data_IF_213845393365
#
_entry.id   IF_213845393365
#
_cell.length_a   1.000
_cell.length_b   1.000
_cell.length_c   1.000
_cell.angle_alpha   90.00
_cell.angle_beta   90.00
_cell.angle_gamma   90.00
#
_symmetry.space_group_name_H-M   'P 1'
#
loop_
_entity.id
_entity.type
_entity.pdbx_description
1 polymer ?
#
# COMPACT_ATOMS: atom_id res chain seq x y z
N UNK A 1 -1.63 -18.34 -8.58
CA UNK A 1 -1.42 -16.72 -8.56
C UNK A 1 -3.09 -16.74 -9.13
N UNK A 2 -3.77 -16.10 -8.22
CA UNK A 2 -5.08 -15.20 -8.52
C UNK A 2 -5.38 -13.88 -7.88
N UNK A 3 -5.89 -13.10 -8.80
CA UNK A 3 -6.46 -11.68 -8.15
C UNK A 3 -7.04 -11.67 -6.40
N UNK A 4 -8.19 -12.63 -6.32
CA UNK A 4 -8.52 -12.88 -5.03
C UNK A 4 -7.55 -12.81 -4.20
N UNK A 5 -6.43 -13.79 -4.29
CA UNK A 5 -5.23 -13.95 -3.40
C UNK A 5 -4.46 -12.76 -3.35
N UNK A 6 -4.17 -11.65 -4.53
CA UNK A 6 -3.60 -10.35 -4.46
C UNK A 6 -4.17 -9.81 -3.15
N UNK A 7 -5.52 -9.37 -3.64
CA UNK A 7 -6.37 -8.84 -2.61
C UNK A 7 -6.67 -9.13 -1.13
N UNK A 8 -6.33 -10.60 -1.01
CA UNK A 8 -6.04 -11.16 0.08
C UNK A 8 -5.06 -10.41 1.01
N UNK A 9 -3.64 -10.70 0.18
CA UNK A 9 -2.49 -10.14 1.06
C UNK A 9 -2.59 -9.12 1.17
N UNK A 10 -3.14 -7.84 0.38
CA UNK A 10 -3.23 -6.75 0.50
C UNK A 10 -4.34 -6.43 1.68
N UNK A 11 -5.38 -6.73 1.87
CA UNK A 11 -6.13 -6.27 2.91
C UNK A 11 -5.30 -6.79 4.27
N UNK A 12 -4.86 -7.98 4.21
CA UNK A 12 -3.54 -8.43 5.48
C UNK A 12 -3.04 -7.38 5.66
N UNK A 13 -1.92 -7.19 5.12
CA UNK A 13 -1.28 -6.11 4.66
C UNK A 13 -1.73 -4.85 5.38
N UNK A 14 -3.14 -4.63 5.45
CA UNK A 14 -3.40 -3.27 5.77
C UNK A 14 -4.25 -3.12 7.12
N UNK A 15 -4.84 -4.23 7.54
CA UNK A 15 -4.93 -4.75 8.60
C UNK A 15 -4.02 -5.03 9.54
N UNK A 16 -3.01 -5.73 9.47
CA UNK A 16 -2.07 -5.68 10.46
C UNK A 16 -2.32 -7.24 11.14
N UNK A 17 -3.73 -7.79 10.81
CA UNK A 17 -4.07 -9.18 11.37
C UNK A 17 -5.39 -10.19 10.35
N UNK A 18 -4.42 -11.14 10.22
CA UNK A 18 -5.92 -12.31 9.34
C UNK A 18 -7.07 -12.50 10.24
N UNK A 19 -7.48 -12.23 11.51
CA UNK A 19 -8.85 -11.57 11.95
C UNK A 19 -9.93 -10.53 11.29
N UNK A 20 -9.13 -9.40 11.47
CA UNK A 20 -9.82 -8.21 10.69
C UNK A 20 -9.67 -8.59 9.42
N UNK A 21 -8.69 -8.82 8.78
CA UNK A 21 -8.71 -9.29 7.39
C UNK A 21 -9.74 -10.35 6.58
N UNK A 22 -9.78 -11.45 7.65
CA UNK A 22 -11.64 -12.11 7.48
C UNK A 22 -12.49 -11.86 7.45
N UNK A 23 -12.39 -10.79 8.15
CA UNK A 23 -14.13 -10.00 8.78
C UNK A 23 -14.59 -9.31 7.20
N UNK A 24 -13.22 -8.18 6.74
CA UNK A 24 -13.12 -7.10 5.72
C UNK A 24 -13.62 -7.96 4.64
N UNK A 25 -12.96 -9.06 4.52
CA UNK A 25 -13.09 -10.02 3.36
C UNK A 25 -14.58 -10.91 3.15
N UNK A 26 -15.16 -10.92 4.44
CA UNK A 26 -16.29 -11.48 4.47
C UNK A 26 -16.05 -13.33 3.95
N UNK A 27 -14.88 -14.18 4.58
CA UNK A 27 -14.64 -14.88 4.59
C UNK A 27 -14.11 -15.71 5.85
N UNK A 28 -13.62 -17.18 5.83
CA UNK A 28 -13.05 -17.71 7.09
C UNK A 28 -12.07 -17.37 7.39
N UNK A 29 -11.56 -17.52 8.42
CA UNK A 29 -10.14 -16.85 8.86
C UNK A 29 -8.92 -18.13 8.52
N UNK A 30 -9.51 -19.59 8.49
CA UNK A 30 -8.86 -20.65 7.73
C UNK A 30 -8.83 -20.66 6.52
N UNK A 31 -9.56 -20.32 5.68
CA UNK A 31 -9.84 -20.10 4.12
C UNK A 31 -8.38 -18.64 3.55
N UNK A 32 -9.17 -17.67 4.22
CA UNK A 32 -8.02 -17.07 4.15
C UNK A 32 -6.45 -17.52 4.30
N UNK A 33 -6.24 -18.03 5.44
CA UNK A 33 -5.13 -18.34 5.93
C UNK A 33 -4.47 -19.39 4.90
N UNK A 34 -5.32 -20.52 4.16
CA UNK A 34 -5.11 -21.66 3.50
C UNK A 34 -4.56 -20.64 2.10
N UNK A 35 -5.66 -19.93 1.42
CA UNK A 35 -4.96 -19.10 0.23
C UNK A 35 -3.75 -18.33 0.56
N UNK A 36 -3.80 -17.74 1.78
CA UNK A 36 -2.09 -17.15 1.37
C UNK A 36 -0.85 -17.59 1.59
N UNK A 37 -1.70 -19.46 1.68
CA UNK A 37 -0.09 -20.36 2.25
C UNK A 37 0.16 -20.77 0.51
N UNK A 38 -1.03 -20.79 0.02
CA UNK A 38 -1.16 -21.39 -1.49
C UNK A 38 -0.09 -20.68 -2.51
N UNK A 39 -0.72 -19.47 -1.87
CA UNK A 39 0.39 -18.40 -2.93
C UNK A 39 1.55 -18.23 -1.92
N UNK A 40 2.26 -18.20 -0.70
CA UNK A 40 3.25 -18.24 -0.73
C UNK A 40 4.25 -19.19 -1.42
N UNK A 41 3.77 -20.79 -1.11
CA UNK A 41 4.10 -22.27 -1.43
C UNK A 41 4.40 -21.88 -3.09
N UNK A 42 3.16 -21.19 -3.72
CA UNK A 42 3.36 -21.31 -5.37
C UNK A 42 4.61 -20.18 -5.79
N UNK A 43 4.74 -18.99 -5.03
CA UNK A 43 5.75 -18.14 -5.28
C UNK A 43 7.27 -18.21 -4.44
N UNK A 44 7.12 -19.26 -3.33
CA UNK A 44 8.46 -19.80 -2.88
C UNK A 44 9.13 -18.88 -2.07
N UNK A 45 8.24 -17.98 -1.58
CA UNK A 45 8.87 -16.87 -0.68
C UNK A 45 7.29 -16.29 0.67
N UNK A 46 7.65 -16.13 1.84
CA UNK A 46 6.58 -15.95 2.97
C UNK A 46 6.47 -14.51 2.71
N UNK A 47 5.63 -13.98 2.70
CA UNK A 47 5.17 -12.52 2.74
C UNK A 47 4.82 -11.96 3.94
N UNK A 48 4.27 -12.87 4.93
CA UNK A 48 4.02 -12.50 6.52
C UNK A 48 4.80 -13.40 7.68
N UNK A 49 4.84 -12.97 8.93
CA UNK A 49 4.95 -13.24 9.83
C UNK A 49 4.27 -13.36 11.12
N UNK A 50 4.11 -14.28 11.24
CA UNK A 50 2.90 -14.28 12.26
C UNK A 50 3.85 -14.12 13.66
N UNK A 51 3.21 -13.26 15.22
CA UNK A 51 3.41 -13.29 16.06
C UNK A 51 2.23 -13.22 16.88
N UNK A 52 2.21 -13.63 18.10
CA UNK A 52 1.61 -13.18 19.19
C UNK A 52 0.84 -11.71 18.98
N UNK A 53 1.33 -10.45 18.36
CA UNK A 53 1.35 -9.25 18.56
C UNK A 53 0.37 -8.90 17.19
N UNK A 54 0.16 -10.02 16.10
CA UNK A 54 -0.59 -10.04 14.66
C UNK A 54 0.41 -10.30 13.49
N UNK A 55 -0.05 -9.69 12.72
CA UNK A 55 0.76 -10.02 11.60
C UNK A 55 1.66 -9.22 11.06
N UNK A 56 3.30 -9.43 10.59
CA UNK A 56 3.84 -7.98 10.16
C UNK A 56 4.43 -8.49 8.92
N UNK A 57 4.63 -7.61 7.95
CA UNK A 57 4.91 -7.96 6.30
C UNK A 57 6.52 -8.34 6.54
N UNK A 58 7.26 -9.25 5.40
CA UNK A 58 8.33 -9.83 5.54
C UNK A 58 9.16 -8.50 4.54
N UNK A 59 10.33 -8.77 4.42
CA UNK A 59 10.95 -7.67 3.11
C UNK A 59 11.03 -8.33 1.79
N UNK A 60 10.19 -9.29 1.88
CA UNK A 60 10.00 -9.86 0.62
C UNK A 60 8.19 -9.53 0.25
N UNK A 61 7.90 -9.59 1.15
CA UNK A 61 6.70 -9.38 1.03
C UNK A 61 5.98 -7.59 0.94
N UNK A 62 7.06 -6.56 1.32
CA UNK A 62 6.94 -5.34 1.05
C UNK A 62 7.15 -4.98 -0.57
N UNK A 63 8.05 -5.64 -1.11
CA UNK A 63 8.35 -5.94 -2.72
C UNK A 63 7.13 -6.39 -3.22
N UNK A 64 6.52 -7.62 -2.97
CA UNK A 64 5.66 -7.95 -3.79
C UNK A 64 4.16 -7.46 -3.82
N UNK A 65 3.90 -6.71 -2.67
CA UNK A 65 2.76 -5.99 -2.06
C UNK A 65 2.43 -4.95 -2.86
N UNK A 66 3.76 -4.13 -3.65
CA UNK A 66 3.82 -3.04 -4.38
C UNK A 66 3.57 -3.59 -5.79
N UNK A 67 4.03 -4.80 -5.72
CA UNK A 67 3.52 -5.41 -7.73
C UNK A 67 2.03 -5.68 -7.50
N UNK A 68 1.59 -6.85 -6.03
CA UNK A 68 0.35 -6.85 -5.95
C UNK A 68 -0.80 -5.68 -6.34
N UNK A 69 -0.40 -4.52 -5.43
CA UNK A 69 -1.09 -3.41 -5.54
C UNK A 69 -1.47 -2.70 -6.77
N UNK A 70 -0.76 -2.80 -7.38
CA UNK A 70 -0.54 -1.95 -9.01
C UNK A 70 -1.18 -2.88 -10.01
N UNK A 71 -1.25 -4.80 -10.14
CA UNK A 71 -1.92 -5.34 -10.07
C UNK A 71 -3.77 -5.54 -10.36
N UNK A 72 -3.49 -5.08 -9.12
CA UNK A 72 -5.53 -4.80 -8.32
C UNK A 72 -5.49 -2.98 -9.02
N UNK A 73 -4.77 -2.82 -9.17
CA UNK A 73 -5.57 -1.06 -9.71
C UNK A 73 -5.47 -1.27 -11.17
N UNK A 74 -4.67 -1.94 -11.43
CA UNK A 74 -4.79 -1.63 -13.21
C UNK A 74 -6.42 -2.68 -13.65
N UNK A 75 -6.23 -3.55 -12.43
CA UNK A 75 -7.65 -4.75 -12.99
C UNK A 75 -9.01 -3.80 -12.46
N UNK A 76 -9.09 -3.01 -11.45
CA UNK A 76 -9.87 -2.06 -10.98
C UNK A 76 -10.10 -0.81 -12.31
N UNK A 77 -9.34 -0.07 -12.90
CA UNK A 77 -9.54 0.62 -13.78
C UNK A 77 -10.16 -0.15 -15.20
N UNK A 78 -9.95 -1.47 -15.41
CA UNK A 78 -10.77 -2.16 -16.84
C UNK A 78 -11.91 -2.44 -16.68
N UNK A 79 -12.18 -2.85 -14.88
CA UNK A 79 -13.29 -3.16 -14.46
C UNK A 79 -14.79 -1.76 -14.59
N UNK A 80 -14.01 -1.10 -13.94
CA UNK A 80 -14.39 0.42 -13.81
C UNK A 80 -14.99 0.70 -15.62
N UNK A 81 -13.79 0.98 -16.37
CA UNK A 81 -14.29 1.72 -17.33
C UNK A 81 -15.37 0.58 -18.45
N UNK A 82 -15.13 -0.69 -18.16
CA UNK A 82 -15.82 -1.70 -19.35
C UNK A 82 -17.40 -1.98 -18.95
N UNK A 83 -17.04 -2.52 -17.80
CA UNK A 83 -18.22 -3.22 -17.02
C UNK A 83 -18.96 -2.22 -16.25
N UNK A 84 -18.28 -1.14 -15.05
CA UNK A 84 -19.16 -0.93 -14.62
C UNK A 84 -19.94 0.71 -14.85
N UNK A 85 -18.77 1.06 -16.01
CA UNK A 85 -18.90 1.86 -17.16
C UNK A 85 -19.27 3.26 -16.07
N UNK A 86 -18.31 3.30 -14.85
CA UNK A 86 -17.90 4.35 -13.85
C UNK A 86 -16.79 5.55 -14.26
N UNK A 87 -16.56 6.45 -14.31
CA UNK A 87 -15.26 6.99 -14.09
C UNK A 87 -14.76 7.22 -13.11
N UNK A 88 -13.86 6.10 -12.86
CA UNK A 88 -12.84 5.89 -11.41
C UNK A 88 -11.84 6.88 -12.02
N UNK A 89 -11.85 7.63 -10.51
CA UNK A 89 -11.03 8.45 -10.88
C UNK A 89 -9.69 7.68 -10.15
N UNK A 90 -8.35 8.26 -10.68
CA UNK A 90 -7.35 7.59 -10.65
C UNK A 90 -6.49 7.85 -8.86
N UNK A 91 -6.12 7.61 -7.91
CA UNK A 91 -5.85 7.34 -6.87
C UNK A 91 -4.48 8.07 -6.99
N UNK A 92 -4.30 9.32 -6.20
CA UNK A 92 -3.26 10.32 -6.16
C UNK A 92 -3.04 10.78 -4.20
N UNK A 93 -2.12 9.66 -3.66
CA UNK A 93 -1.80 9.45 -2.23
C UNK A 93 -0.55 10.03 -2.31
N UNK A 94 -0.27 10.93 -0.96
CA UNK A 94 1.27 11.70 -0.42
C UNK A 94 1.09 11.07 0.53
N UNK A 95 1.99 10.79 0.75
CA UNK A 95 2.55 10.65 2.55
C UNK A 95 3.42 11.39 3.14
N UNK A 96 3.46 11.70 4.30
CA UNK A 96 4.42 12.64 4.56
C UNK A 96 4.53 13.22 6.26
N UNK A 97 5.30 14.03 6.73
CA UNK A 97 4.84 14.30 8.02
C UNK A 97 4.38 15.50 8.19
N UNK A 98 4.18 16.14 8.93
CA UNK A 98 3.20 17.23 9.50
C UNK A 98 4.19 18.42 8.85
N UNK A 99 3.83 19.24 7.80
CA UNK A 99 4.47 20.18 7.17
C UNK A 99 3.47 21.23 6.44
N UNK A 100 3.20 22.49 7.08
CA UNK A 100 2.30 23.29 6.37
C UNK A 100 2.81 23.61 4.99
N UNK A 101 4.06 23.27 4.69
CA UNK A 101 3.84 23.97 3.23
C UNK A 101 3.49 22.64 2.25
N UNK A 102 3.50 21.65 2.79
CA UNK A 102 3.56 20.60 1.76
C UNK A 102 1.78 20.38 1.35
N UNK A 103 1.24 20.11 2.57
CA UNK A 103 -0.53 20.57 2.85
C UNK A 103 -1.06 21.89 2.12
N UNK A 104 -0.75 22.80 2.28
CA UNK A 104 -0.89 23.92 1.06
C UNK A 104 -0.51 23.68 -0.23
N UNK A 105 0.25 23.01 -0.81
CA UNK A 105 1.21 22.47 -2.30
C UNK A 105 0.29 21.38 -2.78
N UNK A 106 -0.46 20.40 -1.44
CA UNK A 106 -1.26 19.34 -1.88
C UNK A 106 -3.08 19.78 -2.18
N UNK A 107 -3.21 20.94 -1.43
CA UNK A 107 -4.69 22.01 -1.47
C UNK A 107 -4.82 22.27 -2.89
N UNK A 108 -3.27 23.19 -3.37
CA UNK A 108 -2.92 23.89 -4.63
C UNK A 108 -3.30 22.82 -5.93
N UNK A 109 -2.44 21.61 -5.26
CA UNK A 109 -2.94 20.56 -6.61
C UNK A 109 -4.33 20.52 -6.82
N UNK A 110 -5.08 19.91 -5.31
CA UNK A 110 -6.31 19.85 -5.85
C UNK A 110 -7.27 20.73 -6.24
N UNK A 111 -7.30 22.08 -6.03
CA UNK A 111 -7.99 23.25 -6.60
C UNK A 111 -7.44 23.27 -8.35
N UNK A 112 -6.44 22.97 -8.57
CA UNK A 112 -5.72 23.42 -10.02
C UNK A 112 -6.16 21.46 -10.76
N UNK A 113 -6.26 20.69 -10.39
CA UNK A 113 -6.48 19.69 -11.01
C UNK A 113 -8.24 19.21 -10.98
N UNK A 114 -8.62 19.22 -9.69
CA UNK A 114 -10.38 19.09 -9.48
C UNK A 114 -9.80 17.79 -8.81
N UNK A 115 -11.66 17.19 -8.38
CA UNK A 115 -11.54 15.68 -8.04
C UNK A 115 -12.41 15.02 -8.64
N UNK A 116 -12.50 15.82 -9.64
CA UNK A 116 -13.17 14.62 -10.96
C UNK A 116 -12.66 13.23 -11.45
N UNK A 117 -11.64 13.58 -11.51
CA UNK A 117 -10.30 12.64 -12.26
C UNK A 117 -10.18 11.92 -11.20
N UNK A 118 -9.65 12.41 -9.93
CA UNK A 118 -8.35 12.16 -8.89
C UNK A 118 -9.35 12.25 -7.75
N UNK A 119 -8.64 10.97 -6.73
CA UNK A 119 -9.13 10.56 -5.51
C UNK A 119 -7.86 11.09 -4.95
N UNK A 120 -7.82 12.57 -4.35
CA UNK A 120 -6.70 12.52 -3.66
C UNK A 120 -6.58 11.98 -2.32
N UNK A 121 -5.72 11.61 -1.71
CA UNK A 121 -5.23 11.03 -0.29
C UNK A 121 -4.31 11.77 0.19
N UNK A 122 -4.05 12.47 1.07
CA UNK A 122 -2.94 12.79 2.43
C UNK A 122 -3.06 12.35 3.34
N UNK A 123 -1.60 11.09 3.74
CA UNK A 123 -1.64 10.68 4.98
C UNK A 123 -0.42 11.46 6.00
N UNK A 124 -0.69 11.73 7.11
CA UNK A 124 0.27 12.12 7.72
C UNK A 124 0.93 11.27 8.67
N UNK A 125 1.87 10.85 8.73
CA UNK A 125 2.33 9.76 9.34
C UNK A 125 4.15 9.96 9.74
N UNK A 126 4.72 8.62 10.19
CA UNK A 126 6.39 9.03 10.71
C UNK A 126 7.14 8.28 9.16
N UNK A 127 8.38 9.18 9.59
CA UNK A 127 9.44 8.84 8.58
C UNK A 127 9.34 7.47 8.00
N UNK A 128 9.56 6.70 8.75
CA UNK A 128 9.72 4.78 8.62
C UNK A 128 8.20 4.93 7.30
N UNK A 129 7.42 5.22 8.07
CA UNK A 129 6.32 4.40 7.41
C UNK A 129 6.12 5.51 5.98
N UNK A 130 6.01 6.52 5.55
CA UNK A 130 6.36 6.99 4.71
C UNK A 130 7.48 6.70 3.46
N UNK A 131 8.39 5.67 4.74
CA UNK A 131 8.90 5.08 3.11
C UNK A 131 8.47 3.95 2.43
N UNK A 132 7.82 2.82 3.87
CA UNK A 132 7.21 1.83 3.48
C UNK A 132 5.52 2.15 2.82
N UNK A 133 5.37 3.26 2.58
CA UNK A 133 3.78 3.40 1.98
C UNK A 133 3.85 3.68 0.65
N UNK A 134 5.34 4.29 0.13
CA UNK A 134 5.88 4.34 -1.27
C UNK A 134 6.22 3.14 -1.90
N UNK A 135 6.83 2.33 -0.81
CA UNK A 135 7.30 0.90 -1.29
C UNK A 135 6.33 0.13 -1.73
N UNK A 136 5.35 -0.16 -1.11
CA UNK A 136 4.08 -0.92 -0.82
C UNK A 136 2.86 0.02 -1.48
N UNK A 137 2.96 1.10 -2.48
CA UNK A 137 2.14 1.61 -3.60
C UNK A 137 0.91 2.30 -2.60
N UNK A 138 1.13 2.39 -1.54
CA UNK A 138 0.24 3.40 -0.74
C UNK A 138 -0.46 4.70 -1.35
N UNK A 139 0.69 5.36 -1.60
CA UNK A 139 1.05 6.56 -2.14
C UNK A 139 1.91 6.63 -3.11
N UNK A 140 1.57 7.83 -3.95
CA UNK A 140 2.74 8.05 -4.89
C UNK A 140 4.04 8.89 -4.88
N UNK A 141 3.84 9.50 -3.85
CA UNK A 141 4.69 10.39 -3.32
C UNK A 141 4.88 10.28 -1.70
N UNK A 142 6.07 10.39 -1.31
CA UNK A 142 6.77 10.17 0.00
C UNK A 142 7.57 12.08 0.58
N UNK A 143 7.23 12.44 1.63
CA UNK A 143 7.59 14.12 1.73
C UNK A 143 8.04 13.47 2.91
N UNK A 144 9.51 13.93 2.78
CA UNK A 144 10.64 13.49 4.48
C UNK A 144 11.67 14.43 4.27
N UNK A 145 12.21 14.57 5.92
CA UNK A 145 12.84 15.57 6.16
C UNK A 145 14.43 15.05 5.93
N UNK A 146 15.61 15.45 5.18
CA UNK A 146 17.10 15.07 5.43
C UNK A 146 17.45 15.44 6.21
N UNK A 147 18.76 15.53 7.00
CA UNK A 147 19.33 16.44 8.13
C UNK A 147 20.64 15.26 8.65
N UNK A 148 21.33 16.09 8.86
CA UNK A 148 22.80 15.26 9.05
C UNK A 148 22.81 13.87 9.76
N UNK A 149 21.74 13.88 10.75
CA UNK A 149 21.52 12.94 11.34
C UNK A 149 21.03 11.36 11.52
N UNK A 150 19.97 11.88 10.30
CA UNK A 150 18.94 10.77 9.64
C UNK A 150 19.55 10.35 8.70
N UNK A 151 19.76 11.08 7.26
CA UNK A 151 20.64 10.68 6.55
C UNK A 151 21.18 9.48 6.02
N UNK A 152 21.81 9.02 6.31
CA UNK A 152 22.64 7.82 6.59
C UNK A 152 21.55 6.78 6.54
N UNK A 153 20.57 6.69 7.39
CA UNK A 153 19.63 5.76 7.81
C UNK A 153 18.71 5.37 6.77
N UNK A 154 18.23 6.71 6.39
CA UNK A 154 17.08 6.91 5.43
C UNK A 154 17.65 6.51 4.43
N UNK A 155 18.56 7.07 3.81
CA UNK A 155 19.42 6.43 2.23
C UNK A 155 19.28 5.00 1.78
N UNK A 156 19.76 4.13 3.35
CA UNK A 156 19.73 2.49 3.41
C UNK A 156 18.65 2.72 3.06
N UNK A 157 17.61 2.65 3.90
CA UNK A 157 16.21 2.43 4.04
C UNK A 157 15.37 2.96 2.87
N UNK A 158 15.92 3.57 1.95
CA UNK A 158 15.32 3.89 0.40
C UNK A 158 15.56 3.09 -0.60
N UNK A 159 16.86 2.95 -0.18
CA UNK A 159 17.87 1.71 -1.41
C UNK A 159 17.41 0.29 -0.87
N UNK A 160 17.14 -0.01 0.42
CA UNK A 160 16.95 -1.48 1.14
C UNK A 160 15.41 -1.61 -0.24
N UNK A 161 14.86 -0.22 0.04
CA UNK A 161 12.77 -1.12 -0.70
C UNK A 161 13.09 -0.58 -2.19
N UNK A 162 14.21 -0.58 -2.67
CA UNK A 162 14.34 -0.05 -4.54
C UNK A 162 13.71 1.56 -4.71
N UNK A 163 13.88 2.48 -4.24
CA UNK A 163 12.80 3.76 -4.19
C UNK A 163 14.17 4.61 -4.40
#
# INVERSE_FOLDING_TARGET
MTLTQLRYVITIADTGSMNEASKALFISQPSLSQAVKELETEIGVELFKRSNRGVSVTQEGIEFLGYARQVVEQYELIESHYIERKNVKKKFGVSMQHYTFAVNAFVELIEQYGSEKYDFCLRETQTYEIIEDVAQMKSEIGILYLNDFNRTVLEKLIKEHDL
#
